data_IF_681094012104
#
_entry.id   IF_681094012104
#
_cell.length_a   1.000
_cell.length_b   1.000
_cell.length_c   1.000
_cell.angle_alpha   90.00
_cell.angle_beta   90.00
_cell.angle_gamma   90.00
#
_symmetry.space_group_name_H-M   'P 1'
#
loop_
_entity.id
_entity.type
_entity.pdbx_description
1 polymer ?
#
# COMPACT_ATOMS: atom_id res chain seq x y z
N UNK A 1 19.32 6.82 -5.88
CA UNK A 1 18.49 7.76 -6.88
C UNK A 1 18.69 7.61 -8.15
N UNK A 2 18.44 7.66 -9.04
CA UNK A 2 18.37 6.98 -10.35
C UNK A 2 16.81 6.98 -11.14
N UNK A 3 16.11 7.00 -10.17
CA UNK A 3 14.37 7.20 -11.19
C UNK A 3 14.14 8.28 -11.96
N UNK A 4 14.75 9.24 -11.50
CA UNK A 4 14.23 10.78 -12.17
C UNK A 4 15.09 11.22 -13.49
N UNK A 5 16.14 10.60 -13.74
CA UNK A 5 16.71 11.40 -14.40
C UNK A 5 16.60 10.31 -15.81
N UNK A 6 15.74 9.91 -16.43
CA UNK A 6 15.38 9.07 -17.96
C UNK A 6 14.14 9.77 -18.05
N UNK A 7 12.93 10.68 -17.07
CA UNK A 7 11.71 11.20 -17.52
C UNK A 7 12.25 12.56 -18.47
N UNK A 8 12.86 13.11 -18.42
CA UNK A 8 13.18 13.96 -19.51
C UNK A 8 13.32 13.64 -21.25
N UNK A 9 14.18 12.53 -20.99
CA UNK A 9 14.79 12.06 -22.21
C UNK A 9 13.43 11.57 -22.78
N UNK A 10 12.38 10.55 -22.30
CA UNK A 10 11.10 10.04 -22.95
C UNK A 10 10.38 11.16 -22.98
N UNK A 11 10.24 12.34 -22.35
CA UNK A 11 9.25 13.75 -22.45
C UNK A 11 10.29 14.28 -23.29
N UNK A 12 11.29 14.46 -24.39
CA UNK A 12 11.98 15.07 -25.03
C UNK A 12 12.08 14.43 -26.42
N UNK A 13 11.64 13.03 -26.44
CA UNK A 13 11.27 11.55 -27.45
C UNK A 13 10.26 12.07 -28.18
N UNK A 14 9.22 12.70 -27.23
CA UNK A 14 7.74 12.65 -27.45
C UNK A 14 7.38 14.15 -27.83
N UNK A 15 7.91 14.63 -27.28
CA UNK A 15 7.53 16.22 -27.82
C UNK A 15 8.82 16.98 -28.98
N UNK A 16 8.16 16.39 -30.07
CA UNK A 16 8.74 16.48 -31.23
C UNK A 16 8.14 18.28 -31.69
N UNK A 17 8.80 19.11 -31.64
CA UNK A 17 8.83 20.79 -31.36
C UNK A 17 7.79 21.34 -32.27
N UNK A 18 6.87 20.80 -32.75
CA UNK A 18 5.96 21.72 -33.60
C UNK A 18 4.53 21.34 -34.24
N UNK A 19 4.00 20.33 -32.97
CA UNK A 19 2.74 20.14 -33.44
C UNK A 19 1.67 20.64 -31.89
N UNK A 20 0.75 21.43 -32.54
CA UNK A 20 -0.70 21.58 -31.22
C UNK A 20 -0.56 20.62 -30.15
N UNK A 21 -0.19 21.01 -28.61
CA UNK A 21 0.84 19.83 -28.37
C UNK A 21 -0.53 19.75 -26.63
N UNK A 22 -2.17 19.50 -26.99
CA UNK A 22 -3.30 19.10 -26.47
C UNK A 22 -3.62 18.08 -26.13
N UNK A 23 -3.63 16.85 -27.55
CA UNK A 23 -4.34 16.24 -28.20
C UNK A 23 -3.31 15.08 -27.48
N UNK A 24 -1.66 14.93 -27.74
CA UNK A 24 -1.10 14.24 -27.43
C UNK A 24 -0.70 13.73 -26.25
N UNK A 25 -0.95 14.92 -25.49
CA UNK A 25 -0.78 15.04 -23.84
C UNK A 25 -1.79 14.03 -23.12
N UNK A 26 -3.10 14.28 -24.17
CA UNK A 26 -4.63 13.22 -23.48
C UNK A 26 -3.99 11.91 -24.11
N UNK A 27 -3.17 11.25 -24.43
CA UNK A 27 -2.83 9.51 -24.75
C UNK A 27 -2.08 9.72 -24.01
N UNK A 28 -0.96 10.45 -23.11
CA UNK A 28 -0.06 10.41 -22.05
C UNK A 28 -0.84 9.92 -20.87
N UNK A 29 -1.79 11.18 -20.76
CA UNK A 29 -2.55 10.61 -19.52
C UNK A 29 -3.73 9.45 -19.39
N UNK A 30 -4.11 8.90 -20.63
CA UNK A 30 -5.07 8.01 -20.63
C UNK A 30 -3.91 6.72 -20.40
N UNK A 31 -2.32 6.17 -20.66
CA UNK A 31 -1.76 5.73 -20.42
C UNK A 31 -1.61 5.97 -19.50
N UNK A 32 -1.17 6.68 -18.40
CA UNK A 32 -1.02 6.59 -17.06
C UNK A 32 -1.99 6.45 -16.04
N UNK A 33 -3.23 6.65 -16.97
CA UNK A 33 -4.24 6.19 -15.70
C UNK A 33 -4.82 5.05 -16.35
N UNK A 34 -4.47 4.15 -17.05
CA UNK A 34 -4.79 2.89 -17.53
C UNK A 34 -3.70 1.73 -16.64
N UNK A 35 -2.29 2.41 -16.37
CA UNK A 35 -1.16 1.93 -15.37
C UNK A 35 -1.84 2.01 -14.04
N UNK A 36 -2.43 3.04 -13.68
CA UNK A 36 -2.68 3.62 -12.10
C UNK A 36 -3.90 2.78 -12.08
N UNK A 37 -4.49 2.60 -12.87
CA UNK A 37 -5.79 1.52 -12.41
C UNK A 37 -5.29 0.11 -12.38
N UNK A 38 -4.71 -0.70 -13.36
CA UNK A 38 -4.85 -1.68 -13.19
C UNK A 38 -3.37 -2.19 -12.34
N UNK A 39 -2.87 -1.18 -11.27
CA UNK A 39 -1.66 -1.41 -10.54
C UNK A 39 -2.63 -0.93 -9.51
N UNK A 40 -3.83 -0.26 -9.26
CA UNK A 40 -4.84 -0.34 -8.34
C UNK A 40 -5.97 -1.90 -7.72
N UNK A 41 -6.30 -2.34 -9.16
CA UNK A 41 -6.85 -3.45 -9.28
C UNK A 41 -5.92 -4.34 -8.91
N UNK A 42 -4.79 -4.72 -8.81
CA UNK A 42 -3.68 -5.56 -9.18
C UNK A 42 -3.47 -5.62 -7.21
N UNK A 43 -3.56 -4.69 -6.71
CA UNK A 43 -3.43 -3.74 -5.32
C UNK A 43 -4.59 -4.64 -4.62
N UNK A 44 -5.77 -4.23 -4.99
CA UNK A 44 -6.80 -4.06 -4.23
C UNK A 44 -7.16 -6.00 -4.34
N UNK A 45 -6.97 -6.76 -5.17
CA UNK A 45 -7.22 -8.33 -5.31
C UNK A 45 -6.21 -9.09 -4.52
N UNK A 46 -4.70 -8.40 -4.04
CA UNK A 46 -3.77 -8.81 -3.53
C UNK A 46 -3.34 -8.25 -1.94
N UNK A 47 -3.98 -6.95 -1.88
CA UNK A 47 -4.19 -6.50 -0.40
C UNK A 47 -4.48 -6.82 0.73
N UNK A 48 -3.85 -7.91 1.75
CA UNK A 48 -4.37 -8.06 2.77
C UNK A 48 -4.30 -7.14 3.79
N UNK A 49 -5.37 -7.07 4.45
CA UNK A 49 -5.53 -5.60 5.54
C UNK A 49 -5.40 -6.21 6.63
N UNK A 50 -4.23 -7.00 7.28
CA UNK A 50 -4.24 -7.60 8.63
C UNK A 50 -2.73 -6.83 8.75
N UNK A 51 -3.15 -6.48 9.92
CA UNK A 51 -1.69 -5.76 10.74
C UNK A 51 -0.63 -6.49 10.95
N UNK A 52 0.30 -6.10 9.44
CA UNK A 52 1.94 -6.33 9.58
C UNK A 52 2.56 -6.40 10.78
N UNK A 53 3.38 -7.13 11.09
CA UNK A 53 4.20 -7.64 12.45
C UNK A 53 4.29 -6.62 12.93
N UNK A 54 5.42 -5.97 11.99
CA UNK A 54 5.57 -4.31 12.07
C UNK A 54 5.27 -3.33 12.79
N UNK A 55 3.64 -3.20 12.30
CA UNK A 55 2.79 -2.58 12.74
C UNK A 55 2.32 -2.48 14.03
N UNK A 56 2.45 -3.84 14.92
CA UNK A 56 1.73 -4.03 15.92
C UNK A 56 2.87 -3.04 17.42
N UNK A 57 2.19 -2.65 17.48
CA UNK A 57 2.60 -1.34 18.51
C UNK A 57 2.51 -2.16 19.94
N UNK A 58 3.99 -2.17 20.73
CA UNK A 58 4.18 -2.84 21.75
C UNK A 58 2.95 -3.09 22.89
N UNK A 59 2.64 -1.59 22.93
CA UNK A 59 1.27 -2.01 23.96
C UNK A 59 0.04 -2.64 23.64
N UNK A 60 -0.02 -3.22 22.49
CA UNK A 60 -1.38 -3.79 22.10
C UNK A 60 -1.06 -5.09 22.10
N UNK A 61 0.81 -5.76 22.08
CA UNK A 61 0.84 -6.48 22.66
C UNK A 61 0.76 -7.31 23.79
N UNK A 62 1.32 -6.43 24.87
CA UNK A 62 0.99 -6.03 26.21
C UNK A 62 -0.58 -6.05 26.99
N UNK A 63 -1.32 -5.68 26.82
CA UNK A 63 -2.47 -5.80 26.39
C UNK A 63 -3.41 -7.43 25.88
N UNK A 64 -3.05 -7.65 24.66
CA UNK A 64 -3.47 -9.16 24.86
C UNK A 64 -3.39 -10.41 25.83
N UNK A 65 -1.56 -10.70 26.06
CA UNK A 65 -1.53 -10.62 26.83
C UNK A 65 -1.71 -10.58 28.17
N UNK A 66 -2.16 -9.58 28.30
CA UNK A 66 -2.70 -9.49 30.05
C UNK A 66 -3.95 -10.23 30.45
N UNK A 67 -4.69 -9.82 29.15
CA UNK A 67 -6.08 -10.24 29.13
C UNK A 67 -6.31 -12.25 29.41
N UNK A 68 -5.27 -12.62 28.28
CA UNK A 68 -5.20 -13.67 28.15
C UNK A 68 -4.69 -14.77 29.63
N UNK A 69 -3.94 -13.67 30.32
CA UNK A 69 -3.22 -14.51 31.92
C UNK A 69 -4.62 -14.25 33.15
N UNK A 70 -5.13 -13.13 32.75
CA UNK A 70 -6.41 -13.19 33.69
C UNK A 70 -7.52 -13.95 33.55
N UNK A 71 -7.95 -14.41 31.89
CA UNK A 71 -8.73 -15.69 31.91
C UNK A 71 -8.54 -17.16 32.43
N UNK A 72 -6.85 -17.43 32.41
CA UNK A 72 -6.20 -18.38 32.78
C UNK A 72 -6.45 -18.63 33.85
N UNK A 73 -6.16 -17.28 35.13
CA UNK A 73 -6.56 -17.65 36.13
C UNK A 73 -7.42 -17.16 36.83
N UNK A 74 -8.58 -17.13 35.90
CA UNK A 74 -9.89 -17.17 36.66
C UNK A 74 -10.65 -18.38 36.01
N UNK A 75 -9.86 -19.41 35.26
CA UNK A 75 -10.35 -20.53 35.02
C UNK A 75 -9.99 -21.29 36.03
N UNK A 76 -8.55 -20.98 36.90
CA UNK A 76 -7.86 -22.04 37.11
C UNK A 76 -8.74 -21.70 38.84
N UNK A 77 -8.99 -20.85 39.30
CA UNK A 77 -9.92 -20.48 40.18
C UNK A 77 -11.29 -21.23 40.56
N UNK A 78 -12.17 -21.20 39.05
CA UNK A 78 -13.62 -21.71 38.51
C UNK A 78 -13.07 -23.54 38.89
N UNK A 79 -12.16 -24.07 38.22
CA UNK A 79 -11.84 -25.56 38.15
C UNK A 79 -11.43 -25.90 39.27
N UNK A 80 -10.85 -25.55 40.48
CA UNK A 80 -10.15 -26.01 41.75
C UNK A 80 -11.73 -25.30 43.08
N UNK A 81 -12.89 -24.86 42.50
CA UNK A 81 -13.70 -24.96 43.25
C UNK A 81 -14.78 -26.04 43.17
#
# INVERSE_FOLDING_TARGET
>A
MSAGLTAPSITSALIEEDQNTSEEWKEVFWIVAAVNVVGTIIFAIFSKGEIQPWAIRVNDKAIDESNVKGLDVKSDVITNL
#
